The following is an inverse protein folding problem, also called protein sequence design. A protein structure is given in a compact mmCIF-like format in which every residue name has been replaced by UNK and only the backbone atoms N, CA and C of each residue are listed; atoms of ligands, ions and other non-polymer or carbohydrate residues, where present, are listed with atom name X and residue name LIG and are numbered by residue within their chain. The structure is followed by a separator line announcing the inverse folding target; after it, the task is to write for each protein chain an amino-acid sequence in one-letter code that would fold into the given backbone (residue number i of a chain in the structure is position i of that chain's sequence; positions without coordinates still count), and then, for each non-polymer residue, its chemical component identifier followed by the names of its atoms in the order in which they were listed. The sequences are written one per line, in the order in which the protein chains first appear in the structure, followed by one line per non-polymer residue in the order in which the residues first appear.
data_IF_976093774485
#
_entry.id   IF_976093774485
#
_cell.length_a   1.000
_cell.length_b   1.000
_cell.length_c   1.000
_cell.angle_alpha   90.00
_cell.angle_beta   90.00
_cell.angle_gamma   90.00
#
_symmetry.space_group_name_H-M   'P 1'
#
loop_
_entity.id
_entity.type
_entity.pdbx_description
1 polymer ?
#
# COMPACT_ATOMS: atom_id res chain seq x y z
N UNK A 1 -15.34 -35.90 6.64
CA UNK A 1 -14.05 -34.91 6.03
C UNK A 1 -15.12 -33.84 5.92
N UNK A 2 -14.30 -32.47 6.23
CA UNK A 2 -15.17 -31.74 6.58
C UNK A 2 -14.89 -30.40 4.86
N UNK A 3 -16.37 -30.76 4.46
CA UNK A 3 -16.49 -29.53 3.60
C UNK A 3 -16.54 -27.80 3.53
N UNK A 4 -15.48 -27.57 2.56
CA UNK A 4 -15.13 -25.59 3.01
C UNK A 4 -13.24 -25.73 3.01
N UNK A 5 -12.71 -26.65 2.91
CA UNK A 5 -11.28 -26.29 2.70
C UNK A 5 -10.76 -26.16 1.58
N UNK A 6 -11.69 -26.76 0.57
CA UNK A 6 -10.98 -26.56 -0.92
C UNK A 6 -11.45 -25.22 -1.64
N UNK A 7 -12.00 -24.25 -0.97
CA UNK A 7 -12.07 -22.96 -2.02
C UNK A 7 -11.18 -22.54 -2.54
N UNK A 8 -10.53 -22.85 -4.08
CA UNK A 8 -9.63 -22.07 -4.20
C UNK A 8 -9.47 -20.69 -3.50
N UNK A 9 -8.02 -20.41 -2.76
CA UNK A 9 -7.77 -19.11 -2.67
C UNK A 9 -7.69 -17.93 -3.46
N UNK A 10 -8.74 -17.45 -4.00
CA UNK A 10 -8.90 -16.32 -4.81
C UNK A 10 -7.22 -15.76 -4.51
N UNK A 11 -6.68 -16.16 -5.47
CA UNK A 11 -5.24 -15.04 -6.03
C UNK A 11 -5.70 -13.53 -6.37
N UNK A 12 -5.41 -12.75 -5.33
CA UNK A 12 -5.51 -11.48 -5.02
C UNK A 12 -4.21 -10.99 -5.62
N UNK A 13 -4.08 -10.26 -6.41
CA UNK A 13 -2.80 -9.32 -6.84
C UNK A 13 -2.90 -8.16 -5.71
N UNK A 14 -1.87 -8.23 -5.24
CA UNK A 14 -1.34 -7.01 -4.14
C UNK A 14 -0.28 -6.03 -3.98
N UNK A 15 -0.43 -5.17 -3.61
CA UNK A 15 0.68 -4.13 -3.62
C UNK A 15 1.02 -4.15 -1.97
N UNK A 16 2.07 -4.43 -1.73
CA UNK A 16 3.00 -4.58 0.18
C UNK A 16 2.75 -3.01 0.56
N UNK A 17 2.34 -2.69 1.32
CA UNK A 17 2.46 -1.49 2.47
C UNK A 17 3.40 -0.92 2.87
N UNK A 18 4.69 -1.69 2.73
CA UNK A 18 5.90 -1.75 3.29
C UNK A 18 6.16 -2.05 4.81
N UNK A 19 5.16 -2.36 4.89
CA UNK A 19 5.61 -2.88 6.72
C UNK A 19 4.23 -4.57 6.64
N UNK A 20 5.67 -5.34 7.03
CA UNK A 20 4.90 -6.81 7.45
C UNK A 20 4.04 -7.26 7.80
N UNK A 21 4.12 -6.69 9.30
CA UNK A 21 2.66 -6.79 10.18
C UNK A 21 1.70 -6.36 9.94
N UNK A 22 1.79 -4.89 9.06
CA UNK A 22 -0.05 -4.59 8.14
C UNK A 22 0.02 -5.20 7.02
N UNK A 23 0.83 -6.22 5.86
CA UNK A 23 0.70 -6.79 4.90
C UNK A 23 0.13 -8.27 5.44
N UNK A 24 0.48 -8.81 6.66
CA UNK A 24 -0.18 -9.68 7.28
C UNK A 24 -1.51 -9.49 7.81
N UNK A 25 -1.27 -8.54 8.50
CA UNK A 25 -2.60 -8.23 8.91
C UNK A 25 -4.37 -8.00 8.01
N UNK A 26 -3.91 -7.44 6.64
CA UNK A 26 -4.60 -7.46 5.80
C UNK A 26 -5.28 -9.09 5.17
N UNK A 27 -4.62 -10.02 5.38
CA UNK A 27 -4.51 -11.12 4.93
C UNK A 27 -4.73 -11.75 3.93
N UNK A 28 -4.47 -10.55 3.03
CA UNK A 28 -4.07 -11.17 1.20
C UNK A 28 -2.99 -10.28 1.43
N UNK A 29 -1.83 -10.13 2.08
CA UNK A 29 -0.68 -9.84 1.97
C UNK A 29 -0.27 -8.27 1.26
N UNK A 30 -0.78 -7.30 1.21
CA UNK A 30 -1.14 -6.21 0.88
C UNK A 30 -2.00 -5.19 0.56
N UNK A 31 -2.30 -4.30 -0.12
CA UNK A 31 -3.34 -3.80 -0.81
C UNK A 31 -3.55 -4.35 -2.08
N UNK A 32 -4.90 -4.35 -2.30
CA UNK A 32 -5.67 -5.11 -3.04
C UNK A 32 -5.22 -4.13 -4.53
N UNK A 33 -4.95 -4.68 -5.72
CA UNK A 33 -4.95 -3.96 -6.38
C UNK A 33 -6.58 -4.35 -7.45
N UNK A 34 -7.17 -2.68 -8.31
CA UNK A 34 -8.18 -2.79 -8.82
C UNK A 34 -9.47 -2.42 -7.52
N UNK A 35 -8.87 -1.90 -6.83
CA UNK A 35 -9.71 -1.51 -5.59
C UNK A 35 -9.55 0.01 -4.81
N UNK A 36 -10.74 0.47 -4.06
CA UNK A 36 -10.31 1.73 -3.44
C UNK A 36 -10.04 1.26 -2.13
N UNK A 37 -8.76 2.02 -1.54
CA UNK A 37 -8.32 1.72 -0.52
C UNK A 37 -8.38 3.20 0.34
N UNK A 38 -9.37 3.27 1.64
CA UNK A 38 -9.02 4.64 2.51
C UNK A 38 -8.15 4.17 3.48
N UNK A 39 -7.84 5.61 3.98
CA UNK A 39 -6.29 5.34 4.97
C UNK A 39 -6.57 6.67 5.73
N UNK A 40 -7.22 6.68 6.78
CA UNK A 40 -7.72 7.52 7.51
C UNK A 40 -7.42 7.43 9.01
N UNK A 41 -7.30 9.00 9.56
CA UNK A 41 -6.97 9.13 11.17
C UNK A 41 -6.65 10.51 11.46
N UNK A 42 -5.95 10.65 12.45
CA UNK A 42 -5.37 12.08 12.79
C UNK A 42 -4.25 12.56 12.45
N UNK A 43 -4.18 14.14 12.45
CA UNK A 43 -3.20 15.05 11.73
C UNK A 43 -2.05 14.07 12.51
N UNK A 44 -1.04 14.11 11.19
CA UNK A 44 0.35 13.84 11.59
C UNK A 44 0.31 12.02 12.39
N UNK A 45 -0.59 11.09 12.25
CA UNK A 45 -0.74 9.91 12.33
C UNK A 45 -0.01 9.03 11.59
N UNK A 46 0.54 9.50 10.62
CA UNK A 46 1.84 8.65 9.01
C UNK A 46 1.00 8.23 8.70
N UNK A 47 -0.50 8.50 8.02
CA UNK A 47 -1.12 8.15 6.64
C UNK A 47 -0.09 8.18 5.65
N UNK A 48 0.05 9.31 5.13
CA UNK A 48 1.05 10.38 4.24
C UNK A 48 2.25 9.05 3.84
N UNK A 49 3.05 8.97 5.16
CA UNK A 49 4.23 8.06 4.83
C UNK A 49 3.25 6.52 5.03
N UNK A 50 2.56 6.15 5.27
CA UNK A 50 1.88 4.58 4.71
C UNK A 50 2.15 4.97 3.30
N UNK A 51 1.06 6.15 2.59
CA UNK A 51 0.65 5.72 1.25
C UNK A 51 2.18 6.02 0.45
N UNK A 52 2.98 6.73 0.99
CA UNK A 52 4.12 7.03 0.02
C UNK A 52 5.01 5.33 0.16
N UNK A 53 5.30 4.58 1.34
CA UNK A 53 5.48 3.64 1.38
C UNK A 53 4.91 2.24 0.19
N UNK A 54 3.79 2.57 0.11
CA UNK A 54 2.53 2.07 -1.12
C UNK A 54 3.32 2.17 -2.10
N UNK A 55 3.50 3.43 -2.81
CA UNK A 55 4.39 4.08 -3.79
C UNK A 55 5.51 2.97 -4.31
N UNK A 56 6.25 3.48 -2.94
CA UNK A 56 7.66 2.93 -3.18
C UNK A 56 7.89 1.37 -3.78
N UNK A 57 7.02 0.80 -2.98
CA UNK A 57 6.37 -0.78 -2.99
C UNK A 57 6.20 -0.74 -4.72
N UNK A 58 4.93 -0.09 -5.27
CA UNK A 58 4.68 -0.45 -6.31
C UNK A 58 5.76 0.08 -7.33
N UNK A 59 6.74 1.04 -7.41
CA UNK A 59 7.56 1.36 -8.25
C UNK A 59 8.78 0.15 -8.11
N UNK A 60 9.00 -0.20 -7.13
CA UNK A 60 10.30 -1.37 -7.17
C UNK A 60 9.91 -2.54 -7.70
N UNK A 61 8.03 -2.74 -8.06
CA UNK A 61 7.66 -4.09 -8.90
C UNK A 61 7.98 -3.44 -10.52
N UNK A 62 8.84 -2.02 -10.73
CA UNK A 62 8.03 -1.59 -12.07
C UNK A 62 7.00 -0.80 -12.67
N UNK A 63 5.96 -0.86 -11.53
CA UNK A 63 4.58 -0.19 -11.47
C UNK A 63 4.71 1.53 -11.80
N UNK A 64 4.14 2.15 -12.59
CA UNK A 64 3.68 3.57 -12.42
C UNK A 64 2.99 4.10 -11.48
N UNK A 65 3.07 4.66 -10.82
CA UNK A 65 1.95 6.14 -9.70
C UNK A 65 1.70 7.20 -9.95
N UNK A 66 0.55 7.88 -9.42
CA UNK A 66 0.81 9.25 -9.80
C UNK A 66 0.19 9.34 -7.70
N UNK A 67 0.26 10.89 -7.71
CA UNK A 67 0.04 11.74 -6.95
C UNK A 67 -0.77 12.87 -6.91
N UNK A 68 -1.94 12.84 -6.12
CA UNK A 68 -2.76 14.05 -6.61
C UNK A 68 -2.55 14.61 -4.59
N UNK A 69 -1.98 15.63 -5.00
CA UNK A 69 -1.62 16.35 -3.70
C UNK A 69 -2.19 17.62 -3.95
N UNK A 70 -3.73 17.45 -3.20
CA UNK A 70 -4.44 18.74 -2.93
C UNK A 70 -4.25 19.50 -1.39
N UNK A 71 -3.17 18.91 -0.80
CA UNK A 71 -2.83 19.53 0.42
C UNK A 71 -2.02 20.74 0.58
N UNK A 72 -1.41 20.18 -0.66
CA UNK A 72 0.25 20.98 -1.17
C UNK A 72 1.15 20.55 0.07
N UNK A 73 1.11 19.88 0.69
CA UNK A 73 2.20 19.19 1.79
C UNK A 73 2.98 18.40 1.47
N UNK A 74 3.03 17.82 0.59
CA UNK A 74 4.37 16.69 0.06
C UNK A 74 6.27 17.21 0.14
N UNK A 75 6.66 16.35 1.14
CA UNK A 75 7.70 16.83 1.13
C UNK A 75 8.46 15.75 -0.02
N UNK A 76 9.53 16.20 -1.41
CA UNK A 76 9.68 15.71 -2.02
C UNK A 76 11.26 14.71 -1.76
N UNK A 77 11.55 15.58 -0.96
CA UNK A 77 13.31 14.96 0.05
C UNK A 77 12.74 13.65 0.83
N UNK A 78 11.82 13.97 1.58
CA UNK A 78 11.07 12.61 2.55
C UNK A 78 10.97 11.45 1.71
N UNK A 79 9.72 11.85 0.51
CA UNK A 79 9.58 11.07 -0.60
C UNK A 79 10.60 9.80 -0.83
N UNK A 80 11.92 10.52 -1.24
CA UNK A 80 12.81 9.54 -1.76
C UNK A 80 13.38 8.89 -0.82
N UNK A 81 13.42 9.26 0.32
CA UNK A 81 14.42 8.44 1.90
C UNK A 81 13.27 7.76 1.82
N UNK A 82 12.15 7.50 1.49
CA UNK A 82 11.35 6.39 1.77
C UNK A 82 11.38 5.23 0.67
N UNK A 83 12.18 5.85 -0.71
CA UNK A 83 12.27 5.08 -1.96
C UNK A 83 11.28 5.16 -3.12
N UNK A 84 10.07 6.31 -2.97
CA UNK A 84 9.94 6.82 -4.04
C UNK A 84 10.86 7.45 -5.27
N UNK A 85 10.44 7.20 -6.46
CA UNK A 85 11.27 7.37 -7.60
C UNK A 85 10.24 8.75 -7.93
N UNK A 86 11.15 9.79 -7.75
CA UNK A 86 10.55 11.17 -8.37
C UNK A 86 10.99 11.57 -9.55
#
# INVERSE_FOLDING_TARGET
MRLGKNSPSIEIETISTGSLGLDIALGVGGLPRGRVIEIYGPESSGKTTLALHTIAEAQKKGGVCAFVDAEHALDPVYARKLGVNL
#
